data_IF_365387137364
#
_entry.id   IF_365387137364
#
_cell.length_a   1.000
_cell.length_b   1.000
_cell.length_c   1.000
_cell.angle_alpha   90.00
_cell.angle_beta   90.00
_cell.angle_gamma   90.00
#
_symmetry.space_group_name_H-M   'P 1'
#
loop_
_entity.id
_entity.type
_entity.pdbx_description
1 polymer ?
#
# COMPACT_ATOMS: atom_id res chain seq x y z
N UNK A 1 14.22 -9.86 24.90
CA UNK A 1 13.50 -8.26 24.99
C UNK A 1 12.01 -8.77 24.52
N UNK A 2 10.88 -8.47 25.05
CA UNK A 2 9.70 -8.33 24.33
C UNK A 2 9.61 -6.76 24.83
N UNK A 3 9.35 -6.16 23.83
CA UNK A 3 8.64 -5.14 23.55
C UNK A 3 7.20 -4.89 23.85
N UNK A 4 6.57 -3.89 24.76
CA UNK A 4 5.50 -3.53 25.04
C UNK A 4 4.85 -3.12 24.04
N UNK A 5 5.20 -2.55 22.74
CA UNK A 5 4.16 -2.21 21.92
C UNK A 5 4.26 -2.96 20.74
N UNK A 6 2.97 -3.25 20.14
CA UNK A 6 2.03 -4.19 19.30
C UNK A 6 1.64 -3.56 17.79
N UNK A 7 1.78 -2.15 17.89
CA UNK A 7 1.44 -1.64 16.67
C UNK A 7 2.86 -1.49 16.16
N UNK A 8 2.53 -1.94 14.70
CA UNK A 8 3.96 -1.04 13.66
C UNK A 8 3.28 -0.74 12.57
N UNK A 9 3.89 -0.04 11.75
CA UNK A 9 3.84 0.43 10.42
C UNK A 9 4.76 0.15 9.42
N UNK A 10 5.01 -0.37 8.45
CA UNK A 10 6.22 -0.57 7.95
C UNK A 10 5.91 -0.40 6.27
N UNK A 11 7.00 0.51 6.13
CA UNK A 11 7.82 0.99 4.92
C UNK A 11 9.13 0.42 4.22
N UNK A 12 8.87 -0.56 3.33
CA UNK A 12 9.66 -1.04 2.54
C UNK A 12 9.37 -1.65 1.44
N UNK A 13 10.78 -2.10 0.71
CA UNK A 13 10.14 -2.52 -0.64
C UNK A 13 9.33 -3.82 -0.71
N UNK A 14 8.60 -4.09 -1.55
CA UNK A 14 7.78 -5.75 -1.36
C UNK A 14 8.46 -6.64 -0.95
N UNK A 15 9.77 -7.05 -2.14
CA UNK A 15 10.50 -7.95 -1.58
C UNK A 15 11.32 -7.78 0.21
N UNK A 16 11.38 -7.15 0.29
CA UNK A 16 11.74 -6.73 1.70
C UNK A 16 10.79 -7.24 2.75
N UNK A 17 10.01 -6.48 2.51
CA UNK A 17 8.68 -6.86 3.19
C UNK A 17 7.99 -8.48 3.63
N UNK A 18 8.05 -9.00 2.45
CA UNK A 18 8.31 -10.48 1.73
C UNK A 18 9.03 -11.02 3.20
N UNK A 19 10.55 -10.65 3.56
CA UNK A 19 11.33 -11.44 3.81
C UNK A 19 11.00 -10.99 5.27
N UNK A 20 10.75 -9.83 5.82
CA UNK A 20 10.96 -8.90 6.77
C UNK A 20 9.50 -10.11 7.44
N UNK A 21 7.98 -10.01 7.37
CA UNK A 21 6.89 -10.90 8.00
C UNK A 21 7.43 -12.34 7.89
N UNK A 22 7.66 -13.03 7.00
CA UNK A 22 8.29 -14.57 7.37
C UNK A 22 8.90 -14.73 8.73
N UNK A 23 10.33 -13.88 8.73
CA UNK A 23 11.16 -13.32 10.05
C UNK A 23 9.93 -12.77 11.16
N UNK A 24 9.06 -12.13 11.02
CA UNK A 24 8.30 -11.22 12.09
C UNK A 24 7.52 -12.75 12.42
N UNK A 25 7.16 -13.42 11.65
CA UNK A 25 6.29 -15.13 11.98
C UNK A 25 6.61 -15.73 12.68
N UNK A 26 8.06 -16.36 11.98
CA UNK A 26 8.63 -17.18 12.71
C UNK A 26 9.34 -16.86 14.25
N UNK A 27 9.28 -15.41 14.68
CA UNK A 27 9.41 -14.84 15.75
C UNK A 27 8.19 -14.28 16.48
N UNK A 28 7.51 -15.20 16.53
CA UNK A 28 5.95 -15.18 17.10
C UNK A 28 5.49 -13.79 17.51
N UNK A 29 5.55 -12.89 16.24
CA UNK A 29 4.91 -11.24 16.41
C UNK A 29 4.04 -11.36 15.08
N UNK A 30 3.48 -12.39 14.47
CA UNK A 30 2.30 -12.49 13.94
C UNK A 30 1.10 -13.08 14.75
N UNK A 31 1.71 -13.24 15.70
CA UNK A 31 0.27 -14.03 16.74
C UNK A 31 -0.92 -12.81 17.16
N UNK A 32 -2.06 -12.96 17.74
CA UNK A 32 -2.82 -12.16 18.49
C UNK A 32 -2.28 -11.35 19.31
N UNK A 33 -2.70 -10.50 19.12
CA UNK A 33 -2.47 -9.11 20.09
C UNK A 33 -1.39 -8.15 19.25
N UNK A 34 -0.65 -8.46 17.94
CA UNK A 34 -0.34 -7.69 17.18
C UNK A 34 -0.79 -7.02 16.23
N UNK A 35 -0.61 -6.02 15.50
CA UNK A 35 -1.12 -5.07 14.76
C UNK A 35 0.10 -4.67 13.40
N UNK A 36 -0.11 -5.08 12.39
CA UNK A 36 0.85 -4.58 11.54
C UNK A 36 -0.20 -3.60 10.39
N UNK A 37 0.27 -2.56 10.30
CA UNK A 37 0.31 -1.30 8.81
C UNK A 37 1.63 -1.20 7.89
N UNK A 38 0.85 -1.83 6.37
CA UNK A 38 1.77 -1.45 5.72
C UNK A 38 1.50 -0.22 4.88
N UNK A 39 2.57 0.30 4.40
CA UNK A 39 2.26 1.89 3.36
C UNK A 39 2.02 0.52 1.69
N UNK A 40 1.37 2.00 0.86
CA UNK A 40 1.15 1.58 -0.54
C UNK A 40 2.04 0.91 -1.34
N UNK A 41 3.34 0.78 -0.90
CA UNK A 41 4.47 0.70 -1.64
C UNK A 41 4.05 -1.42 -1.53
N UNK A 42 3.91 -1.45 -0.29
CA UNK A 42 3.33 -3.07 -0.10
C UNK A 42 2.00 -3.31 -0.33
N UNK A 43 1.64 -2.65 -0.44
CA UNK A 43 -0.02 -2.34 -0.32
C UNK A 43 -0.40 -3.03 -1.99
N UNK A 44 -0.19 -2.67 -2.69
CA UNK A 44 0.09 -2.70 -3.56
C UNK A 44 0.77 -4.18 -4.62
N UNK A 45 1.16 -4.61 -3.78
CA UNK A 45 1.97 -5.84 -3.85
C UNK A 45 1.29 -7.08 -3.39
N UNK A 46 -0.03 -6.91 -2.59
CA UNK A 46 -0.55 -7.80 -2.09
C UNK A 46 -1.11 -9.03 -2.94
N UNK A 47 -1.58 -8.40 -4.25
CA UNK A 47 -2.53 -9.00 -4.88
C UNK A 47 -1.60 -9.98 -5.77
N UNK A 48 -0.32 -9.72 -5.77
CA UNK A 48 0.75 -10.13 -6.67
C UNK A 48 1.93 -11.25 -5.95
N UNK A 49 1.54 -11.03 -4.77
CA UNK A 49 2.75 -12.07 -3.94
C UNK A 49 2.41 -13.42 -4.52
N UNK A 50 3.57 -13.98 -4.40
CA UNK A 50 2.85 -15.57 -4.15
C UNK A 50 2.34 -15.79 -2.66
N UNK A 51 1.52 -17.49 -2.78
CA UNK A 51 0.60 -17.68 -1.88
C UNK A 51 1.65 -17.87 -0.49
N UNK A 52 2.84 -18.75 -0.70
CA UNK A 52 3.40 -18.86 0.87
C UNK A 52 3.89 -17.81 1.38
N UNK A 53 4.33 -16.90 0.42
CA UNK A 53 4.24 -15.24 0.93
C UNK A 53 3.21 -14.48 1.53
N UNK A 54 2.05 -14.88 1.01
CA UNK A 54 0.93 -13.65 1.71
C UNK A 54 0.20 -14.17 2.88
N UNK A 55 0.49 -15.77 3.06
CA UNK A 55 0.26 -16.79 4.25
C UNK A 55 1.25 -16.27 5.06
N UNK A 56 1.83 -15.95 5.26
CA UNK A 56 2.96 -14.75 6.67
C UNK A 56 2.37 -13.52 7.09
N UNK A 57 1.38 -13.00 5.77
CA UNK A 57 1.21 -11.61 5.94
C UNK A 57 -0.29 -11.88 6.83
N UNK A 58 -1.04 -12.90 7.23
CA UNK A 58 -2.06 -12.88 8.15
C UNK A 58 -2.68 -11.55 8.89
N UNK A 59 -4.09 -11.09 8.78
CA UNK A 59 -4.35 -9.86 9.43
C UNK A 59 -3.46 -8.43 9.43
N UNK A 60 -2.50 -8.52 8.46
CA UNK A 60 -2.26 -7.46 7.91
C UNK A 60 -2.84 -6.51 6.95
N UNK A 61 -2.68 -5.03 7.84
CA UNK A 61 -3.61 -4.20 7.14
C UNK A 61 -2.29 -3.31 6.02
N UNK A 62 -3.06 -3.24 4.99
CA UNK A 62 -2.54 -1.82 3.93
C UNK A 62 -3.09 -1.03 3.19
N UNK A 63 -2.48 -0.31 2.59
CA UNK A 63 -3.27 0.58 1.77
C UNK A 63 -2.85 0.29 -0.21
N UNK A 64 -4.20 0.72 -0.90
CA UNK A 64 -3.32 0.34 -2.45
C UNK A 64 -4.38 1.93 -2.86
N UNK A 65 -3.59 2.36 -4.14
CA UNK A 65 -4.52 3.38 -5.02
C UNK A 65 -5.80 2.42 -5.50
N UNK A 66 -6.98 3.30 -5.54
CA UNK A 66 -8.21 2.80 -5.81
C UNK A 66 -8.26 3.40 -7.08
N UNK A 67 -8.29 2.09 -8.26
CA UNK A 67 -8.94 2.22 -9.53
C UNK A 67 -10.21 2.01 -9.64
N UNK A 68 -11.17 2.90 -10.37
CA UNK A 68 -12.47 2.97 -10.70
C UNK A 68 -13.00 1.73 -11.46
N UNK A 69 -13.86 1.21 -11.58
CA UNK A 69 -14.25 0.24 -12.38
C UNK A 69 -14.97 0.90 -13.81
N UNK A 70 -14.01 0.68 -15.02
CA UNK A 70 -14.84 1.18 -16.13
C UNK A 70 -14.19 0.08 -16.94
N UNK A 71 -15.46 0.30 -18.28
CA UNK A 71 -15.51 -0.87 -19.92
C UNK A 71 -14.04 -0.43 -19.77
N UNK A 72 -13.36 0.59 -20.09
CA UNK A 72 -12.07 1.09 -20.59
C UNK A 72 -11.12 0.24 -19.75
N UNK A 73 -10.77 0.25 -18.63
CA UNK A 73 -10.18 -0.98 -17.61
C UNK A 73 -10.31 -2.21 -17.47
N UNK A 74 -11.59 -2.67 -17.88
CA UNK A 74 -12.12 -4.04 -17.85
C UNK A 74 -11.49 -4.36 -19.37
N UNK A 75 -11.82 -3.72 -20.35
CA UNK A 75 -10.74 -4.38 -21.71
C UNK A 75 -9.15 -3.67 -21.67
N UNK A 76 -8.74 -3.10 -20.84
CA UNK A 76 -7.47 -3.01 -20.68
C UNK A 76 -7.10 -4.23 -19.89
N UNK A 77 -7.73 -4.48 -18.98
CA UNK A 77 -7.01 -5.91 -18.09
C UNK A 77 -7.07 -7.03 -18.81
N UNK A 78 -8.26 -7.08 -19.36
CA UNK A 78 -8.29 -8.66 -20.96
C UNK A 78 -7.10 -8.67 -21.88
N UNK A 79 -6.76 -7.69 -21.99
CA UNK A 79 -5.63 -7.23 -23.44
C UNK A 79 -4.26 -7.60 -22.68
N UNK A 80 -4.34 -7.26 -21.26
CA UNK A 80 -2.90 -7.68 -20.16
C UNK A 80 -2.84 -8.33 -20.18
N UNK A 81 -3.68 -9.40 -20.14
CA UNK A 81 -3.84 -10.76 -19.04
C UNK A 81 -3.35 -11.44 -20.47
N UNK A 82 -4.29 -11.36 -21.41
CA UNK A 82 -4.31 -12.40 -22.76
C UNK A 82 -2.53 -12.34 -23.43
N UNK A 83 -1.92 -10.85 -23.56
CA UNK A 83 -0.82 -10.53 -24.16
C UNK A 83 0.25 -11.24 -22.92
N UNK A 84 0.31 -10.88 -21.58
CA UNK A 84 1.21 -11.96 -21.05
C UNK A 84 1.08 -13.26 -20.47
N UNK A 85 -0.52 -13.84 -20.92
CA UNK A 85 -0.24 -15.40 -21.16
C UNK A 85 0.20 -15.96 -22.06
N UNK A 86 0.02 -15.30 -23.50
CA UNK A 86 0.51 -15.46 -24.73
C UNK A 86 2.07 -15.60 -24.53
N UNK A 87 2.34 -14.56 -23.82
CA UNK A 87 3.92 -14.60 -23.52
C UNK A 87 4.56 -15.28 -22.70
N UNK A 88 4.10 -16.26 -22.13
CA UNK A 88 4.58 -17.03 -20.77
C UNK A 88 4.09 -18.82 -21.27
N UNK A 89 2.99 -18.77 -22.05
CA UNK A 89 2.41 -19.79 -22.21
C UNK A 89 3.35 -21.21 -21.85
N UNK A 90 4.74 -20.76 -22.43
CA UNK A 90 5.60 -22.01 -22.18
C UNK A 90 5.84 -22.41 -20.44
N UNK A 91 5.38 -21.58 -19.70
CA UNK A 91 5.63 -21.74 -17.96
C UNK A 91 4.49 -21.68 -17.67
N UNK A 92 4.05 -23.06 -17.08
CA UNK A 92 3.08 -23.29 -16.84
C UNK A 92 2.72 -23.19 -15.22
N UNK A 93 3.87 -23.08 -14.45
CA UNK A 93 4.41 -22.06 -13.07
C UNK A 93 4.05 -21.05 -12.74
N UNK A 94 3.71 -20.15 -13.93
CA UNK A 94 3.73 -18.65 -13.99
C UNK A 94 2.36 -18.05 -13.72
N UNK A 95 2.11 -17.84 -12.24
CA UNK A 95 0.65 -17.38 -12.30
C UNK A 95 0.57 -15.84 -12.86
N UNK A 96 -0.19 -15.47 -13.82
CA UNK A 96 -0.67 -14.69 -14.53
C UNK A 96 -0.94 -13.73 -13.89
N UNK A 97 -0.75 -12.73 -12.89
CA UNK A 97 -0.85 -11.82 -11.95
C UNK A 97 -2.05 -10.74 -12.73
N UNK A 98 -2.89 -10.61 -12.33
CA UNK A 98 -3.60 -8.94 -12.30
C UNK A 98 -2.72 -8.09 -12.77
N UNK A 99 -2.93 -6.61 -13.34
CA UNK A 99 -2.06 -5.44 -13.44
C UNK A 99 -2.33 -4.90 -12.13
N UNK A 100 -1.42 -4.60 -11.32
CA UNK A 100 -1.44 -3.34 -10.38
C UNK A 100 -1.55 -1.95 -10.93
N UNK A 101 -1.75 -1.17 -9.95
CA UNK A 101 -1.88 0.35 -10.58
C UNK A 101 -0.25 0.93 -10.91
N UNK A 102 0.75 0.26 -10.74
CA UNK A 102 1.97 0.84 -11.66
C UNK A 102 1.83 0.35 -13.54
N UNK A 103 0.94 -0.40 -14.18
CA UNK A 103 0.31 -0.63 -15.19
C UNK A 103 -0.39 -0.07 -15.63
N UNK A 104 -1.23 0.34 -14.64
CA UNK A 104 -2.13 1.68 -15.14
C UNK A 104 -1.66 3.05 -15.52
N UNK A 105 -0.47 3.05 -14.38
CA UNK A 105 0.12 4.75 -14.77
C UNK A 105 0.82 4.42 -15.53
N UNK A 106 1.56 3.34 -16.05
CA UNK A 106 2.65 3.18 -17.34
C UNK A 106 2.07 3.62 -18.50
N UNK A 107 0.88 2.98 -18.78
CA UNK A 107 -0.57 3.31 -19.80
C UNK A 107 -0.51 4.68 -19.88
N UNK A 108 -1.14 5.54 -18.96
CA UNK A 108 -1.25 6.53 -18.78
C UNK A 108 -0.55 7.75 -18.61
N UNK A 109 0.77 7.25 -18.61
CA UNK A 109 2.17 8.31 -18.51
C UNK A 109 2.56 8.06 -20.15
N UNK A 110 2.30 7.12 -21.07
CA UNK A 110 3.03 7.07 -22.10
C UNK A 110 1.91 7.61 -23.19
N UNK A 111 0.23 7.94 -22.70
CA UNK A 111 -0.34 8.78 -23.10
C UNK A 111 0.07 10.14 -22.75
N UNK A 112 0.39 10.26 -21.74
CA UNK A 112 0.57 11.94 -21.43
C UNK A 112 1.58 12.07 -22.50
N UNK A 113 2.72 11.99 -22.74
CA UNK A 113 4.20 12.16 -23.52
C UNK A 113 3.47 11.87 -25.03
N UNK A 114 2.70 10.99 -25.12
CA UNK A 114 1.87 11.30 -26.95
C UNK A 114 1.18 12.63 -26.75
N UNK A 115 0.65 13.05 -26.06
CA UNK A 115 -0.33 14.16 -26.30
C UNK A 115 0.63 15.62 -26.35
N UNK A 116 1.58 15.28 -25.34
CA UNK A 116 2.56 16.97 -25.10
C UNK A 116 3.31 16.62 -26.46
N UNK A 117 3.58 15.84 -26.91
CA UNK A 117 4.42 15.59 -28.17
C UNK A 117 3.64 15.99 -29.28
N UNK A 118 2.18 15.68 -29.55
CA UNK A 118 1.46 16.33 -30.33
C UNK A 118 1.23 17.56 -30.18
N UNK A 119 1.02 17.65 -29.20
CA UNK A 119 0.37 19.27 -28.79
C UNK A 119 2.01 20.37 -29.19
N UNK A 120 3.13 19.92 -29.16
CA UNK A 120 4.45 20.59 -29.20
C UNK A 120 5.01 20.46 -30.70
N UNK A 121 3.90 19.47 -31.40
CA UNK A 121 4.16 19.50 -33.24
C UNK A 121 3.28 20.28 -33.74
N UNK A 122 2.16 20.51 -33.55
CA UNK A 122 1.07 21.77 -34.10
C UNK A 122 1.88 22.59 -33.74
N UNK A 123 3.13 23.60 -32.56
CA UNK A 123 3.38 24.60 -32.51
C UNK A 123 4.45 25.10 -33.54
N UNK A 124 5.84 23.92 -33.22
CA UNK A 124 7.21 24.36 -33.93
C UNK A 124 8.37 23.22 -34.50
N UNK A 125 7.68 22.41 -34.97
CA UNK A 125 8.84 21.42 -35.62
C UNK A 125 9.24 21.74 -36.81
N UNK A 126 9.46 22.95 -36.96
CA UNK A 126 10.27 23.70 -38.42
C UNK A 126 12.26 23.05 -38.17
N UNK A 127 12.41 21.95 -38.09
CA UNK A 127 13.81 21.32 -38.16
C UNK A 127 15.32 21.90 -37.55
N UNK A 128 14.54 22.13 -36.24
CA UNK A 128 15.29 22.56 -34.77
C UNK A 128 16.13 21.36 -34.41
N UNK A 129 16.64 20.37 -35.53
CA UNK A 129 16.78 18.62 -35.09
C UNK A 129 18.46 19.08 -34.56
N UNK A 130 18.98 18.27 -33.34
CA UNK A 130 20.08 18.38 -32.70
C UNK A 130 20.76 18.41 -33.94
N UNK A 131 21.71 19.68 -34.01
CA UNK A 131 22.80 19.53 -34.56
C UNK A 131 23.94 18.81 -33.84
N UNK A 132 24.40 17.08 -34.54
CA UNK A 132 26.00 16.65 -34.58
C UNK A 132 26.72 17.25 -34.16
N UNK A 133 27.44 18.02 -33.31
CA UNK A 133 29.27 18.00 -33.89
C UNK A 133 29.65 17.31 -34.93
N UNK A 134 30.09 17.45 -35.59
CA UNK A 134 30.71 16.47 -36.50
C UNK A 134 32.20 16.36 -35.61
N UNK A 135 32.50 14.67 -35.45
CA UNK A 135 33.86 14.63 -35.42
C UNK A 135 34.28 13.71 -34.21
N UNK A 136 33.05 13.79 -33.20
CA UNK A 136 33.18 12.65 -31.86
C UNK A 136 33.11 11.80 -31.56
N UNK A 137 34.27 10.90 -31.91
CA UNK A 137 34.38 9.76 -30.89
C UNK A 137 34.55 9.68 -29.25
N UNK A 138 33.51 9.63 -28.34
CA UNK A 138 33.47 9.65 -27.22
C UNK A 138 32.07 9.46 -26.25
N UNK A 139 32.04 8.89 -25.17
CA UNK A 139 30.75 8.14 -24.58
C UNK A 139 29.45 9.12 -24.61
N UNK A 140 28.45 8.66 -25.69
CA UNK A 140 27.41 9.36 -25.81
C UNK A 140 25.86 10.06 -24.78
N UNK A 141 26.42 10.18 -23.68
CA UNK A 141 25.85 10.63 -22.56
C UNK A 141 26.31 11.81 -22.25
N UNK A 142 28.19 11.80 -22.12
CA UNK A 142 28.15 13.52 -21.56
C UNK A 142 28.61 14.97 -22.83
N UNK A 143 28.10 14.16 -23.67
CA UNK A 143 27.85 15.13 -25.22
C UNK A 143 26.60 15.67 -25.35
N UNK A 144 25.93 15.00 -24.86
CA UNK A 144 24.18 15.24 -25.12
C UNK A 144 24.14 16.97 -24.46
N UNK A 145 24.13 17.56 -25.98
CA UNK A 145 23.84 19.25 -26.09
C UNK A 145 22.31 19.26 -24.88
N UNK A 146 21.62 19.93 -24.69
CA UNK A 146 20.36 20.46 -23.89
C UNK A 146 19.31 20.58 -25.27
N UNK A 147 18.37 19.69 -25.09
CA UNK A 147 17.67 19.93 -26.20
C UNK A 147 16.55 21.07 -26.61
N UNK A 148 16.65 22.02 -27.61
CA UNK A 148 15.95 23.67 -27.20
C UNK A 148 14.75 23.34 -27.40
N UNK A 149 14.13 22.52 -27.57
CA UNK A 149 12.42 21.63 -27.36
C UNK A 149 12.24 21.23 -26.57
N UNK A 150 13.24 20.57 -25.31
CA UNK A 150 12.87 20.08 -24.24
C UNK A 150 12.03 21.22 -23.38
N UNK A 151 12.17 22.09 -22.27
CA UNK A 151 11.06 23.04 -22.29
C UNK A 151 9.94 23.40 -22.66
N UNK A 152 9.75 23.12 -24.00
CA UNK A 152 8.37 22.91 -24.71
C UNK A 152 7.65 22.06 -24.18
N UNK A 153 8.41 20.73 -24.21
CA UNK A 153 7.66 19.53 -24.44
C UNK A 153 7.08 18.82 -22.38
N UNK A 154 8.20 19.84 -21.85
CA UNK A 154 7.77 20.09 -20.39
C UNK A 154 6.72 20.85 -19.96
N UNK A 155 6.73 21.87 -20.30
CA UNK A 155 5.95 22.52 -20.07
C UNK A 155 4.52 21.74 -20.71
N UNK A 156 4.48 20.98 -22.35
CA UNK A 156 3.00 20.53 -22.58
C UNK A 156 3.46 19.11 -21.63
N UNK A 157 3.84 18.28 -21.00
CA UNK A 157 3.46 17.51 -20.58
C UNK A 157 2.84 17.52 -18.64
N UNK A 158 3.53 19.16 -18.51
CA UNK A 158 3.18 19.57 -17.07
C UNK A 158 1.43 19.98 -16.93
N UNK A 159 0.99 20.87 -18.33
CA UNK A 159 -0.15 20.87 -18.70
C UNK A 159 -1.24 19.40 -19.00
N UNK A 160 -0.66 18.69 -19.04
CA UNK A 160 -1.56 17.34 -19.34
C UNK A 160 -2.42 16.90 -18.73
N UNK A 161 -4.18 17.35 -19.21
CA UNK A 161 -5.09 16.89 -18.38
C UNK A 161 -6.09 16.05 -19.71
N UNK A 162 -6.49 14.69 -19.00
CA UNK A 162 -7.11 13.77 -19.76
C UNK A 162 -7.63 12.55 -18.57
N UNK A 163 -8.41 12.02 -19.12
CA UNK A 163 -9.02 10.94 -18.31
C UNK A 163 -8.58 9.43 -19.07
N UNK A 164 -7.55 8.88 -17.76
CA UNK A 164 -6.27 7.68 -18.55
C UNK A 164 -7.31 6.61 -18.13
N UNK A 165 -6.52 5.31 -17.61
CA UNK A 165 -6.98 4.16 -17.28
C UNK A 165 -6.87 4.51 -15.60
N UNK A 166 -6.54 4.95 -14.53
CA UNK A 166 -6.01 5.14 -13.46
C UNK A 166 -7.27 6.38 -12.82
N UNK A 167 -7.98 7.06 -13.44
CA UNK A 167 -8.72 8.01 -13.23
C UNK A 167 -8.00 9.16 -14.38
N UNK A 168 -8.27 10.71 -13.81
CA UNK A 168 -8.10 11.95 -14.33
C UNK A 168 -6.39 12.26 -13.99
N UNK A 169 -6.00 12.05 -14.71
CA UNK A 169 -4.42 12.54 -14.68
C UNK A 169 -4.20 13.44 -14.56
N UNK A 170 -3.55 14.39 -13.83
CA UNK A 170 -3.01 15.85 -13.81
C UNK A 170 -1.99 15.82 -12.81
N UNK A 171 -0.66 16.52 -13.12
CA UNK A 171 0.22 16.23 -12.78
C UNK A 171 -0.54 18.30 -11.75
N UNK A 172 0.28 18.26 -10.55
CA UNK A 172 0.25 18.92 -9.46
C UNK A 172 1.34 19.00 -8.87
N UNK A 173 2.13 20.24 -8.84
CA UNK A 173 3.60 20.33 -8.46
C UNK A 173 4.21 19.21 -9.18
N UNK A 174 4.08 19.20 -10.35
CA UNK A 174 4.82 18.04 -10.84
C UNK A 174 4.64 16.36 -10.48
N UNK A 175 3.43 16.29 -9.08
CA UNK A 175 3.19 15.20 -9.18
C UNK A 175 2.16 14.94 -9.42
N UNK A 176 1.93 13.30 -10.02
CA UNK A 176 0.85 12.73 -10.32
C UNK A 176 -0.18 12.35 -8.53
N UNK A 177 -1.43 13.28 -9.31
CA UNK A 177 -1.88 12.90 -8.04
C UNK A 177 -3.07 11.45 -8.05
N UNK A 178 -3.21 11.22 -6.33
CA UNK A 178 -3.99 9.80 -6.59
C UNK A 178 -4.83 9.98 -5.72
N UNK A 179 -6.40 10.37 -5.92
CA UNK A 179 -7.30 10.93 -5.00
C UNK A 179 -7.77 10.03 -4.19
N UNK A 180 -7.93 8.28 -4.40
CA UNK A 180 -8.62 7.07 -3.30
C UNK A 180 -7.52 6.00 -3.11
N UNK A 181 -7.71 6.05 -1.72
CA UNK A 181 -6.74 4.45 -1.29
C UNK A 181 -8.00 3.90 -1.06
N UNK A 182 -7.92 2.77 -1.52
CA UNK A 182 -8.42 1.44 -0.84
C UNK A 182 -7.63 0.89 0.32
N UNK A 183 -8.61 0.35 1.48
CA UNK A 183 -7.63 -0.03 2.60
C UNK A 183 -8.06 -1.87 2.19
N UNK A 184 -7.11 -2.47 2.34
CA UNK A 184 -7.17 -3.87 2.85
C UNK A 184 -6.71 -4.50 3.43
N UNK A 185 -7.14 -5.74 3.80
CA UNK A 185 -6.48 -6.58 5.26
C UNK A 185 -6.48 -8.09 4.26
N UNK A 186 -5.12 -8.60 4.78
CA UNK A 186 -4.63 -9.88 4.37
C UNK A 186 -5.80 -11.00 5.12
N UNK A 187 -6.38 -11.77 4.51
CA UNK A 187 -7.06 -12.40 4.82
C UNK A 187 -7.06 -14.00 3.91
N UNK A 188 -6.63 -14.85 4.14
CA UNK A 188 -6.41 -16.27 3.41
C UNK A 188 -5.36 -16.01 2.56
N UNK A 189 -5.45 -15.88 1.07
CA UNK A 189 -4.63 -15.97 0.06
C UNK A 189 -4.62 -14.53 -0.70
N UNK A 190 -5.72 -13.86 -0.29
CA UNK A 190 -5.99 -12.85 -0.60
C UNK A 190 -6.02 -11.29 0.06
N UNK A 191 -5.81 -10.18 -0.76
CA UNK A 191 -5.80 -9.15 0.00
C UNK A 191 -7.30 -8.63 -0.20
N UNK A 192 -8.08 -8.05 0.77
CA UNK A 192 -9.42 -8.22 0.81
C UNK A 192 -10.03 -6.51 1.16
N UNK A 193 -10.76 -6.01 0.17
CA UNK A 193 -11.15 -4.48 0.39
C UNK A 193 -12.04 -4.28 1.79
N UNK A 194 -11.40 -3.41 2.64
CA UNK A 194 -12.26 -3.20 3.71
C UNK A 194 -13.27 -1.53 3.91
N UNK A 195 -12.34 -0.55 3.00
CA UNK A 195 -12.71 0.63 3.14
C UNK A 195 -11.96 1.50 2.17
N UNK A 196 -12.51 2.61 2.11
CA UNK A 196 -11.65 3.78 1.46
C UNK A 196 -11.49 4.85 2.19
N UNK A 197 -10.56 5.53 1.39
CA UNK A 197 -9.28 6.73 1.96
C UNK A 197 -9.68 7.51 0.94
N UNK A 198 -10.23 9.07 1.39
CA UNK A 198 -10.20 9.90 -0.01
C UNK A 198 -9.75 11.77 0.66
N UNK A 199 -9.48 12.66 0.31
CA UNK A 199 -8.78 13.66 0.72
C UNK A 199 -9.84 14.44 1.12
N UNK A 200 -11.31 14.37 0.43
CA UNK A 200 -12.06 15.11 0.64
C UNK A 200 -13.62 14.26 1.52
N UNK A 201 -13.32 12.58 1.90
CA UNK A 201 -14.46 12.18 2.75
C UNK A 201 -13.97 11.48 4.07
N UNK A 202 -12.60 11.71 4.03
CA UNK A 202 -11.42 10.38 4.97
C UNK A 202 -11.97 9.53 4.77
N UNK A 203 -12.20 8.63 6.02
CA UNK A 203 -12.08 7.56 5.94
C UNK A 203 -13.29 6.89 5.48
N UNK A 204 -14.02 6.17 4.81
CA UNK A 204 -14.64 5.98 4.32
C UNK A 204 -15.77 4.19 3.79
N UNK A 205 -16.62 3.65 4.77
CA UNK A 205 -16.53 2.48 3.72
C UNK A 205 -17.32 2.13 2.27
N UNK A 206 -17.65 2.90 2.37
CA UNK A 206 -18.04 3.34 0.39
C UNK A 206 -18.01 4.73 -0.15
N UNK A 207 -17.40 4.51 -1.33
CA UNK A 207 -16.70 5.28 -2.03
C UNK A 207 -18.02 6.45 -2.11
N UNK A 208 -18.21 7.35 -2.28
CA UNK A 208 -19.28 9.17 -2.19
C UNK A 208 -20.16 8.57 -1.13
N UNK A 209 -19.82 8.56 0.10
CA UNK A 209 -20.74 8.39 1.48
C UNK A 209 -20.51 9.98 1.06
N UNK A 210 -21.99 10.37 1.31
CA UNK A 210 -21.90 12.22 1.58
C UNK A 210 -22.52 12.39 3.47
N UNK A 211 -20.46 12.52 3.55
CA UNK A 211 -20.80 12.98 5.24
C UNK A 211 -20.66 13.63 4.86
N UNK A 212 -21.18 14.89 5.80
CA UNK A 212 -21.52 16.11 6.07
C UNK A 212 -19.89 16.54 7.21
N UNK A 213 -19.70 17.51 6.69
CA UNK A 213 -18.24 17.97 6.96
C UNK A 213 -18.03 18.08 8.58
N UNK A 214 -17.73 16.63 9.11
CA UNK A 214 -17.09 16.37 11.00
C UNK A 214 -18.23 15.23 11.52
N UNK A 215 -18.64 14.68 10.62
CA UNK A 215 -19.15 12.92 11.30
C UNK A 215 -18.49 12.39 10.53
N UNK A 216 -17.45 11.62 11.17
CA UNK A 216 -16.67 10.48 10.53
C UNK A 216 -17.03 9.23 11.01
N UNK A 217 -18.17 9.19 10.76
CA UNK A 217 -18.51 8.00 11.55
C UNK A 217 -18.51 6.22 10.59
N UNK A 218 -16.80 6.34 10.53
CA UNK A 218 -16.34 5.05 10.27
C UNK A 218 -16.27 4.25 11.06
N UNK A 219 -17.31 3.02 11.30
CA UNK A 219 -17.64 2.44 12.28
C UNK A 219 -16.95 0.87 10.71
N UNK A 220 -16.18 0.69 11.06
CA UNK A 220 -16.01 -0.57 10.44
C UNK A 220 -16.65 -1.63 11.98
N UNK A 221 -17.90 -2.31 11.80
CA UNK A 221 -17.95 -3.41 12.64
C UNK A 221 -17.51 -4.17 12.56
N UNK A 222 -16.61 -4.30 14.61
CA UNK A 222 -15.80 -4.54 14.55
C UNK A 222 -15.57 -6.81 13.94
N UNK A 223 -16.08 -7.11 13.32
CA UNK A 223 -15.99 -8.00 12.72
C UNK A 223 -15.51 -8.06 11.28
N UNK A 224 -15.48 -7.09 10.77
CA UNK A 224 -14.71 -7.16 9.45
C UNK A 224 -13.14 -7.32 8.81
N UNK A 225 -12.55 -6.73 10.16
CA UNK A 225 -11.10 -6.73 10.07
C UNK A 225 -10.62 -7.96 10.62
N UNK A 226 -9.83 -9.01 10.16
CA UNK A 226 -9.19 -10.15 10.66
C UNK A 226 -8.11 -9.73 11.22
N UNK A 227 -7.44 -9.45 12.18
CA UNK A 227 -5.91 -9.56 13.30
C UNK A 227 -5.27 -10.44 12.94
N UNK A 228 -3.74 -10.30 13.28
CA UNK A 228 -2.83 -11.36 13.42
C UNK A 228 -3.53 -12.50 14.30
N UNK A 229 -2.93 -13.81 13.94
CA UNK A 229 -4.04 -14.70 15.14
C UNK A 229 -5.54 -15.32 14.56
N UNK A 230 -5.80 -14.20 13.45
CA UNK A 230 -6.88 -15.00 12.95
C UNK A 230 -8.22 -13.89 14.38
N UNK A 231 -7.94 -13.28 15.30
CA UNK A 231 -8.61 -12.56 15.92
C UNK A 231 -9.77 -11.19 15.04
N UNK A 232 -10.68 -11.28 15.37
CA UNK A 232 -11.62 -10.16 14.87
C UNK A 232 -11.76 -9.21 15.78
N UNK A 233 -11.66 -9.06 17.23
CA UNK A 233 -10.94 -8.40 18.18
C UNK A 233 -10.21 -7.44 18.04
N UNK A 234 -10.62 -5.89 18.20
CA UNK A 234 -9.21 -5.08 17.81
C UNK A 234 -8.27 -5.30 19.06
N UNK A 235 -6.84 -5.35 18.93
CA UNK A 235 -5.73 -5.68 19.43
C UNK A 235 -5.75 -4.56 20.38
N UNK A 236 -5.78 -4.56 21.56
CA UNK A 236 -5.79 -2.75 22.45
C UNK A 236 -3.58 -2.19 21.93
N UNK A 237 -3.03 -2.77 21.31
CA UNK A 237 -1.68 -2.53 20.61
C UNK A 237 -0.44 -2.20 20.97
N UNK A 238 -0.88 -2.87 22.85
CA UNK A 238 0.40 -3.22 23.72
C UNK A 238 0.61 -4.34 24.50
N UNK A 239 1.20 -4.68 24.82
CA UNK A 239 1.00 -5.89 26.04
C UNK A 239 2.15 -5.57 27.24
N UNK A 240 1.43 -6.44 28.08
CA UNK A 240 2.85 -6.39 29.32
C UNK A 240 4.21 -6.81 28.91
N UNK A 241 5.46 -6.35 29.46
CA UNK A 241 6.46 -7.28 28.67
C UNK A 241 6.65 -8.38 29.62
N UNK A 242 6.75 -9.59 29.27
CA UNK A 242 6.96 -11.08 29.80
C UNK A 242 8.66 -10.53 30.78
N UNK A 243 9.27 -9.66 30.50
CA UNK A 243 10.49 -9.32 31.39
C UNK A 243 10.27 -7.85 32.28
N UNK A 244 8.77 -7.90 32.31
CA UNK A 244 8.92 -6.51 33.18
C UNK A 244 8.96 -6.87 34.53
N UNK A 245 9.44 -5.36 35.24
CA UNK A 245 9.99 -5.81 36.46
C UNK A 245 8.87 -6.28 36.94
N UNK A 246 8.41 -7.17 37.70
CA UNK A 246 7.78 -7.86 38.21
C UNK A 246 7.40 -7.26 39.50
N UNK A 247 6.03 -6.64 39.70
CA UNK A 247 5.86 -5.66 40.90
C UNK A 247 5.86 -6.67 41.82
N UNK A 248 6.05 -6.53 43.02
CA UNK A 248 5.87 -7.03 44.44
C UNK A 248 5.12 -5.98 45.56
N UNK A 249 3.97 -6.46 45.81
CA UNK A 249 2.98 -5.16 46.57
C UNK A 249 2.96 -5.77 47.69
N UNK A 250 3.43 -4.89 48.73
CA UNK A 250 3.35 -5.50 49.87
C UNK A 250 1.58 -5.16 50.46
N UNK A 251 0.81 -6.14 50.85
CA UNK A 251 -0.08 -5.34 51.25
C UNK A 251 -0.35 -5.63 52.80
N UNK A 252 -0.58 -4.35 53.32
CA UNK A 252 -0.89 -4.54 54.91
C UNK A 252 -2.21 -5.62 55.93
N UNK A 253 -1.72 -6.28 56.25
CA UNK A 253 -2.79 -7.14 57.05
C UNK A 253 -4.36 -6.19 57.64
N UNK A 254 -3.69 -5.19 57.84
CA UNK A 254 -4.88 -4.49 58.36
C UNK A 254 -6.51 -4.43 57.31
N UNK A 255 -7.23 -5.41 57.84
CA UNK A 255 -8.81 -5.50 57.07
C UNK A 255 -9.49 -3.97 56.90
N UNK A 256 -9.01 -2.71 57.14
CA UNK A 256 -9.48 -1.03 56.71
C UNK A 256 -10.02 -1.09 55.61
N UNK A 257 -9.41 -1.66 54.26
CA UNK A 257 -10.13 -0.89 53.26
C UNK A 257 -10.30 -2.10 51.86
N UNK A 258 -11.49 -3.44 52.75
CA UNK A 258 -12.19 -4.14 51.81
C UNK A 258 -13.00 -3.87 50.37
N UNK A 259 -13.18 -2.44 50.80
CA UNK A 259 -13.83 -1.79 49.34
C UNK A 259 -13.18 -1.88 48.03
N UNK A 260 -11.75 -1.22 48.20
CA UNK A 260 -10.29 -1.06 47.09
C UNK A 260 -9.87 -2.56 46.77
N UNK A 261 -9.66 -3.91 48.09
CA UNK A 261 -8.94 -4.93 47.43
C UNK A 261 -9.51 -6.29 48.10
N UNK A 262 -9.38 -7.71 47.11
CA UNK A 262 -9.52 -8.45 47.61
C UNK A 262 -8.13 -9.50 47.00
N UNK A 263 -7.82 -10.21 48.12
CA UNK A 263 -6.60 -10.59 47.91
C UNK A 263 -6.89 -12.27 48.36
N UNK A 264 -6.90 -13.11 47.45
CA UNK A 264 -6.41 -14.73 47.62
C UNK A 264 -5.26 -14.84 47.69
N UNK A 265 -5.48 -15.80 48.98
CA UNK A 265 -3.80 -16.64 49.55
C UNK A 265 -3.71 -17.88 48.94
N UNK A 266 -3.38 -18.11 47.81
CA UNK A 266 -2.95 -19.18 47.41
C UNK A 266 -2.11 -20.17 48.43
N UNK A 267 -2.40 -21.20 48.98
CA UNK A 267 -2.09 -22.17 49.97
C UNK A 267 -0.92 -23.20 49.62
N UNK A 268 0.72 -23.09 49.32
CA UNK A 268 1.17 -23.64 49.05
C UNK A 268 1.26 -24.78 50.09
N UNK A 269 1.17 -26.12 48.76
CA UNK A 269 0.93 -27.49 50.20
C UNK A 269 2.54 -28.02 50.50
N UNK A 270 2.46 -28.07 51.53
CA UNK A 270 4.28 -28.51 52.13
C UNK A 270 3.55 -30.20 51.40
N UNK A 271 4.81 -30.03 50.91
CA UNK A 271 6.04 -31.94 51.08
C UNK A 271 6.27 -32.60 52.13
#
# INVERSE_FOLDING_TARGET
MTMQTRVFIVHMLPARASRFFARASAAGMMTEGYVWIVTDNVGISLDVLPQHTIETMQGVVGFRPYVAKSARNIDFVGRFIARIGAKYHQHPNIRIAKPTIYQFWAYDVAWAVAIATEKVKRFRFSNKCFQMPEGMNRSLIDTLLPSPVGPEVLGAILETDFDGLAGRFTLVDRHMQVPVYEIVNVIGDQAKGIGFWSPASGLSRILNSSTSHGQTNFSIDAGEIQWPGGSKMVPKGWDLPVNGKILRIGVPIRHAFNIFMSVDTIKKGRT
#
